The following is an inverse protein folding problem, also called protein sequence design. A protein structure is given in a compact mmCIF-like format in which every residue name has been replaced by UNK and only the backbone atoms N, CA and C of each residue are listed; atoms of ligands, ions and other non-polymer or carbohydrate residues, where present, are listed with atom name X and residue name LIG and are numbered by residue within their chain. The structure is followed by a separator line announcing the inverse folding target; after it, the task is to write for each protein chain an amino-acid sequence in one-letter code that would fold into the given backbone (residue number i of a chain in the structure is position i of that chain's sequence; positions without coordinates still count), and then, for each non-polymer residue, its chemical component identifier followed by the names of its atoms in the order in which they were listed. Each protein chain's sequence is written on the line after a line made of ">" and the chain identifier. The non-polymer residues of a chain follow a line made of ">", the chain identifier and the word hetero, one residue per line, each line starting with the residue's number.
data_IF_724894231470
#
_entry.id   IF_724894231470
#
_cell.length_a   1.000
_cell.length_b   1.000
_cell.length_c   1.000
_cell.angle_alpha   90.00
_cell.angle_beta   90.00
_cell.angle_gamma   90.00
#
_symmetry.space_group_name_H-M   'P 1'
#
loop_
_entity.id
_entity.type
_entity.pdbx_description
1 polymer ?
#
# COMPACT_ATOMS: atom_id res chain seq x y z
N UNK A 1 29.47 6.16 26.06
CA UNK A 1 29.67 4.73 25.87
C UNK A 1 29.25 5.07 23.91
N UNK A 2 28.26 5.20 23.57
CA UNK A 2 27.66 5.88 22.09
C UNK A 2 28.64 6.62 21.18
N UNK A 3 29.31 7.50 21.79
CA UNK A 3 30.09 8.88 21.15
C UNK A 3 31.18 7.84 20.57
N UNK A 4 32.13 6.97 21.50
CA UNK A 4 33.19 6.08 21.13
C UNK A 4 32.76 4.94 20.16
N UNK A 5 31.52 5.14 19.67
CA UNK A 5 31.62 3.82 18.29
C UNK A 5 31.84 4.69 17.19
N UNK A 6 32.63 3.64 16.27
CA UNK A 6 32.44 4.00 14.76
C UNK A 6 31.27 3.99 14.34
N UNK A 7 30.22 4.79 14.16
CA UNK A 7 28.58 4.46 13.63
C UNK A 7 28.19 4.32 12.10
N UNK A 8 29.85 4.75 11.64
CA UNK A 8 30.15 4.73 10.17
C UNK A 8 30.52 3.44 9.82
N UNK A 9 31.26 2.17 10.56
CA UNK A 9 31.57 1.19 10.48
C UNK A 9 30.88 0.61 11.21
N UNK A 10 30.19 0.86 12.05
CA UNK A 10 29.23 -0.38 12.69
C UNK A 10 27.82 0.63 13.77
N UNK A 11 26.63 0.42 12.66
CA UNK A 11 25.30 1.19 13.72
C UNK A 11 24.95 -0.32 14.28
N UNK A 12 24.64 0.22 15.40
CA UNK A 12 23.85 -0.79 16.53
C UNK A 12 22.51 -0.51 16.31
N UNK A 13 22.00 -0.37 15.13
CA UNK A 13 20.44 0.04 15.73
C UNK A 13 19.54 -0.49 16.93
N UNK A 14 20.18 -1.90 17.24
CA UNK A 14 19.57 -2.41 18.18
C UNK A 14 19.77 -1.72 19.75
N UNK A 15 21.44 -1.24 19.34
CA UNK A 15 21.25 -0.64 20.71
C UNK A 15 20.94 0.64 21.34
N UNK A 16 20.76 1.52 19.70
CA UNK A 16 19.69 2.94 19.68
C UNK A 16 18.43 2.78 20.35
N UNK A 17 17.36 1.78 19.84
CA UNK A 17 16.33 1.45 19.86
C UNK A 17 16.07 0.71 21.24
N UNK A 18 16.77 -0.24 22.28
CA UNK A 18 17.06 -0.27 23.41
C UNK A 18 17.27 0.47 24.57
N UNK A 19 18.13 1.59 23.95
CA UNK A 19 18.45 2.75 24.81
C UNK A 19 17.30 3.56 24.68
N UNK A 20 16.81 3.96 23.95
CA UNK A 20 15.44 4.83 23.43
C UNK A 20 14.31 4.21 24.45
N UNK A 21 14.45 2.80 24.41
CA UNK A 21 13.12 2.13 25.21
C UNK A 21 13.61 2.06 26.67
N UNK A 22 14.40 2.38 27.05
CA UNK A 22 15.04 2.06 28.46
C UNK A 22 14.66 3.41 28.82
N UNK A 23 14.62 4.84 28.14
CA UNK A 23 13.97 6.00 28.43
C UNK A 23 13.01 6.27 28.98
N UNK A 24 11.95 5.60 27.76
CA UNK A 24 10.64 5.89 27.93
C UNK A 24 10.28 5.13 28.73
N UNK A 25 11.21 4.08 29.36
CA UNK A 25 10.21 3.30 30.58
C UNK A 25 10.72 4.13 32.27
N UNK A 26 11.91 5.12 31.64
CA UNK A 26 12.02 5.98 32.72
C UNK A 26 10.67 7.38 32.34
N UNK A 27 10.24 7.29 31.96
CA UNK A 27 9.59 8.65 31.41
C UNK A 27 9.93 9.72 30.96
N UNK A 28 11.26 9.59 30.12
CA UNK A 28 12.19 10.68 29.60
C UNK A 28 11.92 10.50 27.95
N UNK A 29 10.72 10.73 27.75
CA UNK A 29 10.50 10.82 26.27
C UNK A 29 10.76 11.63 25.33
N UNK A 30 11.32 12.96 26.02
CA UNK A 30 11.91 14.10 25.29
C UNK A 30 13.92 13.44 24.87
N UNK A 31 14.32 12.65 25.94
CA UNK A 31 15.60 11.85 25.46
C UNK A 31 15.67 10.79 24.68
N UNK A 32 14.53 10.54 24.56
CA UNK A 32 14.05 8.68 23.88
C UNK A 32 14.15 9.77 22.74
N UNK A 33 13.52 10.83 21.92
CA UNK A 33 13.43 11.41 20.97
C UNK A 33 14.66 11.38 19.78
N UNK A 34 15.25 12.50 21.07
CA UNK A 34 16.65 12.74 20.90
C UNK A 34 17.47 11.91 20.45
N UNK A 35 17.98 10.96 21.09
CA UNK A 35 18.85 9.55 21.00
C UNK A 35 17.98 8.94 19.55
N UNK A 36 16.69 8.74 19.13
CA UNK A 36 16.70 8.17 18.07
C UNK A 36 16.55 8.98 16.59
N UNK A 37 16.14 10.46 16.92
CA UNK A 37 17.00 11.58 15.94
C UNK A 37 18.26 11.70 15.48
N UNK A 38 18.55 11.46 16.77
CA UNK A 38 20.41 11.92 16.64
C UNK A 38 20.82 10.46 16.00
N UNK A 39 20.82 9.10 16.26
CA UNK A 39 20.53 7.70 15.68
C UNK A 39 20.55 7.97 14.05
N UNK A 40 19.38 8.31 13.86
CA UNK A 40 19.19 8.38 11.80
C UNK A 40 20.34 9.32 11.43
N UNK A 41 20.11 10.66 12.08
CA UNK A 41 21.18 11.57 11.17
C UNK A 41 22.60 11.02 11.44
N UNK A 42 23.09 10.31 12.46
CA UNK A 42 24.35 10.04 12.15
C UNK A 42 24.49 8.33 11.11
N UNK A 43 23.30 7.68 10.99
CA UNK A 43 23.72 6.48 10.31
C UNK A 43 22.01 6.33 10.43
N UNK A 44 21.24 6.86 9.02
CA UNK A 44 20.31 6.04 9.21
C UNK A 44 19.88 4.35 8.21
N UNK A 45 19.06 3.86 9.18
CA UNK A 45 18.90 2.67 8.66
C UNK A 45 17.12 1.96 8.81
N UNK A 46 16.52 1.57 8.07
CA UNK A 46 15.40 0.75 8.03
C UNK A 46 14.84 0.70 9.67
N UNK A 47 15.63 0.06 10.41
CA UNK A 47 15.35 -0.70 11.79
C UNK A 47 14.87 0.79 12.90
N UNK A 48 15.90 1.71 12.36
CA UNK A 48 15.50 2.79 12.95
C UNK A 48 14.10 4.11 12.50
N UNK A 49 14.31 4.03 11.58
CA UNK A 49 13.05 4.41 11.08
C UNK A 49 11.84 3.75 11.56
N UNK A 50 11.70 2.36 11.57
CA UNK A 50 10.92 1.74 11.53
C UNK A 50 10.31 1.73 13.34
N UNK A 51 11.50 1.26 14.14
CA UNK A 51 11.23 1.65 15.44
C UNK A 51 10.90 2.46 16.03
N UNK A 52 11.33 3.86 15.50
CA UNK A 52 11.04 5.41 15.83
C UNK A 52 9.71 5.72 15.67
N UNK A 53 8.78 5.40 14.39
CA UNK A 53 7.71 5.47 13.81
C UNK A 53 6.76 4.51 14.77
N UNK A 54 7.15 3.59 14.68
CA UNK A 54 6.65 2.05 15.70
C UNK A 54 6.24 3.11 17.39
N UNK A 55 7.36 3.92 17.73
CA UNK A 55 6.92 4.86 19.00
C UNK A 55 5.82 5.45 18.59
N UNK A 56 6.05 6.52 17.69
CA UNK A 56 5.21 8.11 17.25
C UNK A 56 3.62 7.12 17.25
N UNK A 57 3.33 5.96 16.40
CA UNK A 57 2.20 5.79 16.60
C UNK A 57 1.75 5.10 17.98
N UNK A 58 2.27 4.40 18.92
CA UNK A 58 1.80 3.82 20.15
C UNK A 58 1.66 4.93 20.87
N UNK A 59 2.21 6.47 20.72
CA UNK A 59 1.91 7.77 21.70
C UNK A 59 0.52 8.62 20.77
N UNK A 60 0.05 7.74 19.63
CA UNK A 60 -0.85 8.80 18.69
C UNK A 60 -0.44 10.23 18.00
N UNK A 61 1.14 10.20 17.86
CA UNK A 61 1.62 11.18 17.32
C UNK A 61 1.78 11.00 15.78
N UNK A 62 1.08 11.19 14.98
CA UNK A 62 0.50 10.87 13.66
C UNK A 62 1.54 11.90 13.13
N UNK A 63 1.34 13.04 13.30
CA UNK A 63 2.24 14.02 12.43
C UNK A 63 3.75 14.05 12.44
N UNK A 64 4.19 13.26 13.92
CA UNK A 64 5.40 12.95 13.88
C UNK A 64 5.82 11.58 13.16
N UNK A 65 5.37 10.56 13.05
CA UNK A 65 4.91 9.78 12.18
C UNK A 65 5.38 9.64 10.84
N UNK A 66 4.28 10.51 10.35
CA UNK A 66 4.28 11.19 8.76
C UNK A 66 5.90 11.93 8.68
N UNK A 67 6.50 12.95 9.16
CA UNK A 67 7.52 13.63 8.88
C UNK A 67 9.06 12.48 9.14
N UNK A 68 8.36 10.98 9.80
CA UNK A 68 9.89 10.36 9.87
C UNK A 68 9.61 9.43 8.21
N UNK A 69 8.54 8.75 7.96
CA UNK A 69 8.25 8.67 6.50
C UNK A 69 8.55 9.46 5.85
N UNK A 70 8.43 10.49 5.73
CA UNK A 70 9.06 11.94 4.67
C UNK A 70 10.42 11.54 4.76
N UNK A 71 11.22 11.59 5.46
CA UNK A 71 12.49 11.49 5.98
C UNK A 71 12.78 10.36 5.90
N UNK A 72 12.33 9.34 5.63
CA UNK A 72 12.70 7.80 5.06
C UNK A 72 12.96 7.66 4.09
N UNK A 73 11.57 8.24 3.19
CA UNK A 73 11.56 8.25 1.77
C UNK A 73 12.94 9.32 1.18
N UNK A 74 13.25 10.66 1.67
CA UNK A 74 14.31 11.22 1.12
C UNK A 74 15.68 10.71 1.40
N UNK A 75 15.55 9.72 2.16
CA UNK A 75 16.85 8.70 2.41
C UNK A 75 16.94 7.56 1.26
N UNK A 76 15.87 7.07 1.24
CA UNK A 76 15.72 5.71 0.32
C UNK A 76 13.75 5.67 -0.29
N UNK A 77 14.13 6.42 -1.32
CA UNK A 77 12.95 6.80 -1.91
C UNK A 77 12.61 5.16 -2.95
N UNK A 78 13.90 4.37 -3.63
CA UNK A 78 13.53 3.27 -3.54
C UNK A 78 12.75 2.25 -3.02
N UNK A 79 12.51 2.44 -1.53
CA UNK A 79 12.09 0.87 -1.07
C UNK A 79 10.41 1.12 -1.18
N UNK A 80 10.04 -0.01 -2.01
CA UNK A 80 8.70 0.24 -1.98
C UNK A 80 7.63 -0.18 -0.86
N UNK A 81 8.46 -0.82 0.12
CA UNK A 81 7.60 -1.16 0.92
C UNK A 81 7.10 0.17 2.05
N UNK A 82 8.09 0.98 2.41
CA UNK A 82 8.01 2.17 3.01
C UNK A 82 6.84 3.03 2.10
N UNK A 83 6.52 3.64 1.19
CA UNK A 83 5.59 3.57 0.22
C UNK A 83 4.53 3.61 0.75
N UNK A 84 4.06 1.80 0.65
CA UNK A 84 3.14 1.34 1.19
C UNK A 84 2.75 1.25 2.61
N UNK A 85 3.61 1.25 3.70
CA UNK A 85 3.50 1.90 4.61
C UNK A 85 3.06 2.73 5.27
N UNK A 86 3.46 4.03 4.39
CA UNK A 86 3.25 5.32 4.47
C UNK A 86 1.80 5.26 4.24
N UNK A 87 1.25 4.98 2.87
CA UNK A 87 -0.07 4.66 2.30
C UNK A 87 -1.28 4.17 3.46
N UNK A 88 -0.84 3.03 3.82
CA UNK A 88 -1.15 2.16 4.89
C UNK A 88 -1.85 3.08 6.46
N UNK A 89 -0.53 3.75 6.39
CA UNK A 89 -1.20 4.70 7.85
C UNK A 89 -2.12 5.35 7.48
N UNK A 90 -2.14 6.39 6.77
CA UNK A 90 -3.23 7.57 6.37
C UNK A 90 -4.32 6.81 5.66
N UNK A 91 -4.45 5.54 5.43
CA UNK A 91 -5.81 4.53 4.85
C UNK A 91 -6.32 4.16 6.24
N UNK A 92 -5.89 3.91 7.38
CA UNK A 92 -6.09 3.86 9.04
C UNK A 92 -6.37 5.29 9.67
N UNK A 93 -6.13 6.03 8.89
CA UNK A 93 -6.56 7.42 9.62
C UNK A 93 -7.55 7.90 8.99
N UNK A 94 -8.08 7.49 7.79
CA UNK A 94 -9.60 7.35 7.27
C UNK A 94 -9.24 8.86 6.21
N UNK A 95 -7.37 9.28 5.93
CA UNK A 95 -7.21 10.52 5.44
C UNK A 95 -7.35 9.48 3.58
N UNK A 96 -8.56 9.17 2.91
CA UNK A 96 -8.40 8.38 1.92
C UNK A 96 -7.26 9.50 0.89
N UNK A 97 -7.56 10.58 0.43
CA UNK A 97 -6.81 11.39 -0.60
C UNK A 97 -5.67 11.68 -0.45
N UNK A 98 -4.61 11.46 0.93
CA UNK A 98 -3.56 12.03 1.21
C UNK A 98 -3.01 10.02 1.04
N UNK A 99 -3.88 9.27 1.16
CA UNK A 99 -3.28 7.92 0.78
C UNK A 99 -3.04 7.48 -0.25
N UNK A 100 -4.11 8.03 -1.65
CA UNK A 100 -4.19 7.81 -3.33
C UNK A 100 -2.66 9.19 -3.30
N UNK A 101 -2.48 10.25 -2.94
CA UNK A 101 -1.69 10.99 -3.39
C UNK A 101 0.05 9.94 -2.84
N UNK A 102 0.04 9.39 -1.96
CA UNK A 102 1.58 9.35 -1.21
C UNK A 102 1.84 7.74 -2.27
N UNK A 103 0.61 6.83 -2.66
CA UNK A 103 0.28 5.90 -3.27
C UNK A 103 1.02 6.27 -5.13
N UNK A 104 0.48 7.69 -5.44
CA UNK A 104 0.72 8.29 -7.21
C UNK A 104 2.01 8.73 -7.11
N UNK A 105 2.81 9.24 -6.21
CA UNK A 105 4.14 9.27 -5.72
C UNK A 105 5.23 9.11 -5.73
N UNK A 106 4.52 7.80 -4.98
CA UNK A 106 5.25 6.07 -5.31
C UNK A 106 5.46 5.80 -6.72
N UNK A 107 4.46 5.19 -7.15
CA UNK A 107 4.37 5.25 -8.66
C UNK A 107 5.30 5.98 -9.55
N UNK A 108 5.40 7.32 -9.21
CA UNK A 108 5.97 7.82 -9.67
C UNK A 108 7.76 8.44 -10.08
N UNK A 109 7.80 7.78 -8.44
CA UNK A 109 9.44 7.38 -8.20
C UNK A 109 10.22 6.08 -9.09
N UNK A 110 8.94 4.98 -9.22
CA UNK A 110 8.75 3.31 -9.52
C UNK A 110 9.05 3.81 -11.06
N UNK A 111 8.43 4.76 -11.58
CA UNK A 111 8.37 5.19 -12.84
C UNK A 111 9.64 6.24 -13.76
N UNK A 112 10.09 6.37 -12.79
CA UNK A 112 11.34 7.06 -12.87
C UNK A 112 12.69 6.88 -12.88
N UNK A 113 13.19 6.42 -14.44
CA UNK A 113 14.69 5.88 -14.46
C UNK A 113 15.81 6.34 -13.83
N UNK A 114 15.39 7.64 -12.79
CA UNK A 114 16.61 7.93 -11.68
C UNK A 114 16.76 7.38 -10.38
N UNK A 115 15.60 6.46 -10.20
CA UNK A 115 15.94 5.71 -8.59
C UNK A 115 15.07 4.44 -9.04
N UNK A 116 16.18 3.43 -9.00
CA UNK A 116 15.85 2.05 -9.23
C UNK A 116 15.30 1.65 -8.04
N UNK A 117 13.94 1.45 -7.76
CA UNK A 117 13.35 0.99 -6.84
C UNK A 117 12.66 -0.38 -7.03
N UNK A 118 13.10 -1.22 -5.41
CA UNK A 118 13.40 -2.01 -5.00
C UNK A 118 11.76 -2.93 -5.15
N UNK A 119 11.42 -4.27 -5.70
CA UNK A 119 10.36 -4.85 -6.15
C UNK A 119 8.86 -3.80 -6.65
N UNK A 120 9.11 -2.99 -7.22
CA UNK A 120 7.76 -1.90 -7.66
C UNK A 120 6.47 -2.45 -7.90
N UNK A 121 6.64 -4.06 -8.11
CA UNK A 121 5.44 -4.62 -7.75
C UNK A 121 4.55 -4.69 -6.86
N UNK A 122 5.17 -4.51 -5.67
CA UNK A 122 4.32 -4.36 -4.44
C UNK A 122 3.49 -3.23 -3.91
N UNK A 123 4.30 -1.94 -4.60
CA UNK A 123 3.41 -0.90 -4.24
C UNK A 123 2.58 -0.61 -5.85
N UNK A 124 2.45 -1.50 -6.75
CA UNK A 124 1.70 -1.35 -8.04
C UNK A 124 0.40 -2.05 -6.88
N UNK A 125 0.63 -3.26 -6.63
CA UNK A 125 -0.22 -4.36 -6.05
C UNK A 125 -1.13 -3.64 -5.13
N UNK A 126 -0.43 -2.80 -4.12
CA UNK A 126 -0.79 -2.12 -2.99
C UNK A 126 -1.91 -1.10 -3.08
N UNK A 127 -1.96 -0.67 -4.61
CA UNK A 127 -2.49 0.71 -4.46
C UNK A 127 -3.63 0.25 -5.14
N UNK A 128 -3.93 -0.92 -5.62
CA UNK A 128 -4.82 -1.52 -7.23
C UNK A 128 -5.76 -2.43 -5.63
N UNK A 129 -5.02 -2.80 -4.80
CA UNK A 129 -5.85 -3.56 -3.77
C UNK A 129 -6.63 -2.86 -2.57
N UNK A 130 -5.78 -1.29 -2.77
CA UNK A 130 -6.35 0.07 -2.04
C UNK A 130 -7.97 0.48 -2.47
N UNK A 131 -7.56 0.47 -3.99
CA UNK A 131 -9.14 1.12 -4.64
C UNK A 131 -9.71 0.16 -5.17
N UNK A 132 -9.31 -0.83 -5.06
CA UNK A 132 -10.80 -2.23 -4.83
C UNK A 132 -11.20 -1.85 -3.73
N UNK A 133 -10.36 -2.51 -2.49
CA UNK A 133 -11.31 -2.11 -1.44
C UNK A 133 -11.92 -0.83 -1.03
N UNK A 134 -11.64 0.14 -1.41
CA UNK A 134 -12.87 1.59 -1.78
C UNK A 134 -13.73 1.51 -3.18
N UNK A 135 -13.94 0.14 -3.46
CA UNK A 135 -14.74 0.52 -4.82
C UNK A 135 -14.81 1.12 -5.86
N UNK A 136 -13.60 2.09 -6.24
CA UNK A 136 -12.93 2.45 -7.35
C UNK A 136 -13.05 1.87 -7.77
N UNK A 137 -13.88 1.42 -8.61
CA UNK A 137 -13.07 0.35 -10.06
C UNK A 137 -12.68 0.42 -11.26
N UNK A 138 -13.02 2.02 -11.45
CA UNK A 138 -12.55 2.90 -12.53
C UNK A 138 -11.28 3.40 -12.83
N UNK A 139 -10.45 3.34 -11.30
CA UNK A 139 -9.47 3.75 -10.91
C UNK A 139 -8.17 2.11 -10.56
N UNK A 140 -9.05 1.15 -10.30
CA UNK A 140 -8.41 -0.20 -10.74
C UNK A 140 -8.57 -0.50 -12.07
N UNK A 141 -9.13 -0.09 -12.70
CA UNK A 141 -9.13 0.05 -14.59
C UNK A 141 -7.77 0.79 -15.19
N UNK A 142 -7.70 2.08 -14.57
CA UNK A 142 -6.75 3.10 -15.10
C UNK A 142 -5.54 2.28 -14.97
N UNK A 143 -5.52 2.34 -13.42
CA UNK A 143 -4.32 1.09 -12.75
C UNK A 143 -3.52 0.71 -13.67
N UNK A 144 -4.31 -0.91 -13.62
CA UNK A 144 -4.01 -1.85 -14.34
C UNK A 144 -3.35 -1.48 -16.14
N UNK A 145 -4.28 -0.86 -16.92
CA UNK A 145 -4.06 -0.29 -18.19
C UNK A 145 -2.34 0.39 -17.79
N UNK A 146 -2.39 1.56 -16.83
CA UNK A 146 -1.10 2.05 -16.86
C UNK A 146 -0.37 1.14 -16.43
N UNK A 147 -0.36 0.19 -15.64
CA UNK A 147 0.68 -1.09 -15.23
C UNK A 147 1.17 -2.03 -16.90
N UNK A 148 -0.04 -2.08 -17.38
CA UNK A 148 0.20 -3.40 -18.41
C UNK A 148 0.92 -2.11 -19.59
N UNK A 149 0.92 -0.89 -20.08
CA UNK A 149 1.90 0.17 -20.28
C UNK A 149 3.51 0.13 -20.04
N UNK A 150 3.34 -0.60 -18.88
CA UNK A 150 4.78 -0.99 -18.28
C UNK A 150 5.34 -2.18 -18.59
N UNK A 151 4.96 -3.26 -18.25
CA UNK A 151 5.13 -4.55 -18.81
C UNK A 151 3.66 -5.47 -18.88
N UNK A 152 4.51 -6.82 -19.81
CA UNK A 152 3.69 -7.02 -20.25
C UNK A 152 3.47 -8.54 -19.74
N UNK A 153 3.56 -8.34 -18.85
CA UNK A 153 3.73 -9.89 -17.58
C UNK A 153 2.45 -10.42 -17.48
N UNK A 154 2.08 -12.04 -17.90
CA UNK A 154 1.11 -13.27 -17.83
C UNK A 154 0.25 -12.80 -16.51
N UNK A 155 0.76 -12.67 -15.70
CA UNK A 155 0.22 -12.25 -13.92
C UNK A 155 -0.33 -10.94 -14.12
N UNK A 156 0.08 -9.78 -14.46
CA UNK A 156 -0.92 -8.70 -14.47
C UNK A 156 -2.16 -8.66 -15.24
N UNK A 157 -2.31 -9.68 -17.06
CA UNK A 157 -3.11 -9.79 -17.59
C UNK A 157 -4.07 -10.70 -16.68
N UNK A 158 -4.07 -11.78 -15.99
CA UNK A 158 -4.74 -13.07 -15.30
C UNK A 158 -4.77 -11.86 -13.97
N UNK A 159 -4.36 -11.18 -13.50
CA UNK A 159 -5.21 -10.33 -12.26
C UNK A 159 -5.91 -9.78 -12.57
N UNK A 160 -5.53 -8.62 -13.94
CA UNK A 160 -6.78 -7.68 -14.51
C UNK A 160 -8.07 -8.32 -14.72
N UNK A 161 -7.87 -9.53 -15.48
CA UNK A 161 -9.42 -10.31 -15.72
C UNK A 161 -9.66 -10.32 -14.68
N UNK A 162 -9.25 -11.25 -13.68
CA UNK A 162 -9.88 -11.91 -12.11
C UNK A 162 -10.71 -10.71 -11.29
N UNK A 163 -9.94 -9.61 -11.45
CA UNK A 163 -10.30 -8.31 -10.96
C UNK A 163 -11.89 -7.84 -11.22
N UNK A 164 -12.25 -8.21 -12.38
CA UNK A 164 -13.60 -7.77 -13.55
C UNK A 164 -14.63 -8.68 -12.33
N UNK A 165 -14.20 -9.90 -12.26
CA UNK A 165 -15.01 -10.84 -11.95
C UNK A 165 -15.37 -10.68 -10.48
N UNK A 166 -14.08 -10.36 -9.57
CA UNK A 166 -14.01 -10.06 -8.37
C UNK A 166 -14.95 -8.77 -8.05
N UNK A 167 -15.22 -7.78 -8.80
CA UNK A 167 -15.95 -6.47 -8.74
C UNK A 167 -17.25 -6.75 -8.94
N UNK A 168 -17.88 -7.61 -9.62
CA UNK A 168 -19.18 -8.21 -9.21
C UNK A 168 -19.69 -9.13 -8.54
N UNK A 169 -18.97 -9.50 -7.74
CA UNK A 169 -19.23 -10.34 -6.73
C UNK A 169 -19.27 -9.92 -5.48
N UNK A 170 -18.00 -8.51 -5.27
CA UNK A 170 -18.32 -7.72 -4.58
C UNK A 170 -19.14 -6.64 -4.13
N UNK A 171 -20.06 -6.14 -6.01
CA UNK A 171 -21.13 -5.40 -5.04
C UNK A 171 -22.30 -6.45 -4.95
N UNK A 172 -22.64 -7.78 -5.23
CA UNK A 172 -23.61 -8.66 -4.68
C UNK A 172 -23.13 -8.55 -2.91
N UNK A 173 -22.15 -9.00 -2.45
CA UNK A 173 -21.74 -9.19 -1.00
C UNK A 173 -21.87 -7.67 -0.59
N UNK A 174 -21.50 -6.48 -0.74
CA UNK A 174 -22.07 -5.21 -0.79
C UNK A 174 -23.93 -5.03 -0.53
N UNK A 175 -24.27 -5.64 -1.20
CA UNK A 175 -26.06 -5.33 -0.92
C UNK A 175 -26.57 -6.36 -0.18
N UNK A 176 -25.80 -7.44 0.03
CA UNK A 176 -26.66 -8.34 0.73
C UNK A 176 -26.48 -7.97 2.73
N UNK A 177 -24.70 -7.13 2.96
CA UNK A 177 -24.69 -6.74 4.17
C UNK A 177 -25.29 -5.49 4.38
N UNK A 178 -25.48 -4.37 3.12
CA UNK A 178 -26.47 -3.44 3.53
C UNK A 178 -28.01 -4.09 3.94
N UNK A 179 -28.92 -4.88 3.59
CA UNK A 179 -29.67 -5.64 3.44
C UNK A 179 -29.66 -6.26 5.06
N UNK A 180 -28.71 -7.02 5.27
CA UNK A 180 -28.74 -7.32 6.80
C UNK A 180 -28.18 -6.11 7.98
N UNK A 181 -27.70 -5.07 7.68
CA UNK A 181 -27.97 -4.20 8.53
C UNK A 181 -28.76 -3.52 8.65
N UNK A 182 -29.51 -3.11 7.83
CA UNK A 182 -31.12 -2.97 7.31
C UNK A 182 -32.24 -4.01 8.36
N UNK A 183 -31.80 -5.00 8.68
CA UNK A 183 -32.98 -5.94 9.56
C UNK A 183 -33.43 -6.28 8.34
N UNK A 184 -33.44 -6.64 7.42
CA UNK A 184 -34.52 -6.80 6.44
C UNK A 184 -33.40 -8.54 5.59
N UNK A 185 -34.63 -9.39 5.59
CA UNK A 185 -34.50 -10.61 5.14
C UNK A 185 -34.02 -10.89 3.80
N UNK A 186 -32.88 -11.04 3.47
CA UNK A 186 -32.10 -11.10 1.74
C UNK A 186 -33.27 -12.31 1.18
N UNK A 187 -34.42 -11.59 0.32
CA UNK A 187 -35.64 -12.59 -0.26
C UNK A 187 -34.61 -12.49 -1.75
N UNK A 188 -34.55 -13.42 -1.99
CA UNK A 188 -34.06 -13.23 -3.57
C UNK A 188 -35.07 -14.05 -4.55
N UNK A 189 -35.77 -12.54 -5.05
CA UNK A 189 -36.81 -12.51 -5.79
C UNK A 189 -36.08 -12.87 -7.44
N UNK A 190 -37.23 -13.53 -8.26
CA UNK A 190 -36.29 -13.86 -9.66
C UNK A 190 -35.81 -12.89 -10.15
N UNK A 191 -36.33 -11.63 -10.33
CA UNK A 191 -36.41 -10.67 -10.65
C UNK A 191 -34.83 -10.09 -9.91
N UNK A 192 -34.48 -9.93 -8.56
CA UNK A 192 -32.92 -10.05 -8.21
C UNK A 192 -31.85 -10.81 -8.75
N UNK A 193 -32.57 -11.83 -8.29
CA UNK A 193 -31.90 -13.35 -9.22
C UNK A 193 -31.27 -13.07 -10.62
N UNK A 194 -32.37 -12.69 -12.00
CA UNK A 194 -31.75 -12.16 -12.65
C UNK A 194 -31.16 -10.73 -12.93
N UNK A 195 -31.22 -9.86 -12.00
CA UNK A 195 -30.20 -8.95 -11.87
C UNK A 195 -28.54 -9.49 -11.72
N UNK A 196 -28.84 -10.27 -10.83
CA UNK A 196 -27.14 -10.65 -10.48
C UNK A 196 -26.21 -11.16 -11.67
N UNK A 197 -27.48 -12.11 -11.91
CA UNK A 197 -27.01 -13.25 -13.14
C UNK A 197 -26.70 -12.38 -14.63
N UNK A 198 -26.78 -11.48 -15.00
CA UNK A 198 -26.23 -10.22 -15.75
C UNK A 198 -25.83 -9.60 -15.52
N UNK A 199 -25.30 -9.25 -13.89
CA UNK A 199 -23.94 -8.42 -13.48
C UNK A 199 -23.16 -9.36 -13.94
N UNK A 200 -23.20 -10.49 -13.37
CA UNK A 200 -21.81 -12.10 -13.48
C UNK A 200 -21.65 -11.96 -14.90
N UNK A 201 -22.70 -12.11 -15.67
CA UNK A 201 -22.89 -11.99 -17.22
C UNK A 201 -21.96 -11.68 -17.79
N UNK A 202 -21.90 -10.32 -17.51
CA UNK A 202 -21.46 -9.12 -18.49
C UNK A 202 -19.79 -9.03 -17.50
N UNK A 203 -19.49 -9.40 -16.27
CA UNK A 203 -18.15 -9.22 -15.55
C UNK A 203 -17.74 -10.75 -16.19
N UNK A 204 -17.89 -11.26 -16.56
CA UNK A 204 -17.51 -13.05 -17.23
C UNK A 204 -17.44 -12.51 -18.75
N UNK A 205 -17.92 -11.42 -19.53
CA UNK A 205 -17.85 -11.33 -20.95
C UNK A 205 -16.61 -10.15 -20.69
N UNK A 206 -16.28 -9.24 -20.02
CA UNK A 206 -15.56 -8.58 -19.75
C UNK A 206 -13.87 -9.27 -19.30
N UNK A 207 -13.83 -9.81 -18.38
CA UNK A 207 -12.70 -11.05 -18.22
C UNK A 207 -12.06 -11.71 -19.19
N UNK A 208 -13.21 -12.18 -19.75
CA UNK A 208 -12.87 -13.06 -21.52
C UNK A 208 -12.18 -11.85 -22.17
N UNK A 209 -12.57 -10.63 -22.55
CA UNK A 209 -12.27 -9.77 -23.44
C UNK A 209 -10.72 -8.86 -22.85
N UNK A 210 -10.17 -9.03 -21.72
CA UNK A 210 -8.75 -9.04 -20.63
C UNK A 210 -8.12 -10.15 -21.37
N UNK A 211 -8.47 -11.10 -21.23
CA UNK A 211 -8.06 -12.43 -21.43
C UNK A 211 -7.55 -12.87 -22.75
N UNK A 212 -8.63 -12.47 -24.18
CA UNK A 212 -7.66 -12.14 -25.01
C UNK A 212 -6.75 -10.94 -25.43
N UNK A 213 -7.01 -9.81 -25.03
CA UNK A 213 -6.13 -8.79 -25.43
C UNK A 213 -4.76 -9.51 -24.84
N UNK A 214 -5.28 -9.76 -23.72
CA UNK A 214 -3.63 -10.32 -22.76
C UNK A 214 -2.55 -11.57 -23.95
N UNK A 215 -3.55 -12.58 -24.34
CA UNK A 215 -3.16 -13.98 -25.63
C UNK A 215 -3.04 -13.08 -26.33
N UNK A 216 -3.11 -11.78 -27.30
CA UNK A 216 -2.64 -11.15 -28.26
C UNK A 216 -1.43 -10.51 -28.49
N UNK A 217 -1.43 -9.81 -27.04
CA UNK A 217 0.15 -8.62 -26.53
C UNK A 217 1.15 -9.59 -26.08
N UNK A 218 0.71 -11.17 -25.61
CA UNK A 218 1.98 -12.09 -25.82
C UNK A 218 2.33 -12.62 -26.82
N UNK A 219 1.65 -13.21 -27.45
CA UNK A 219 2.09 -13.39 -29.40
C UNK A 219 2.39 -12.80 -29.63
N UNK A 220 2.31 -11.30 -29.70
CA UNK A 220 3.09 -10.36 -30.77
C UNK A 220 4.60 -10.18 -30.37
N UNK A 221 4.53 -10.33 -29.11
CA UNK A 221 5.89 -10.17 -28.47
C UNK A 221 6.75 -11.55 -28.20
N UNK A 222 6.77 -12.34 -28.25
CA UNK A 222 7.40 -14.41 -28.65
C UNK A 222 7.22 -14.67 -29.73
#
# INVERSE_FOLDING_TARGET
>A
GLSLVPHQEFTFAKLWLNYAKFEIRRLDLPLARKLLGTAIGVSPKPKLFKGYIELELKLKEFDRARKLYEKWLEWDAGNAATWVKFAELEQNLFDLDRARAIYELGIGQAESDSVGMDMPEVLWKAYIDFEFSERELERVDALYERLLGKTNHVKVWISYALSKMAAALALEEDEDAEAEEEGLEIVLTEEKQAQRAAVRHEAANQTRQVFERGYKSLKEEG
#
